data_IF_322432273228
#
_entry.id   IF_322432273228
#
_cell.length_a   1.000
_cell.length_b   1.000
_cell.length_c   1.000
_cell.angle_alpha   90.00
_cell.angle_beta   90.00
_cell.angle_gamma   90.00
#
_symmetry.space_group_name_H-M   'P 1'
#
loop_
_entity.id
_entity.type
_entity.pdbx_description
1 polymer ?
#
# COMPACT_ATOMS: atom_id res chain seq x y z
N UNK A 1 1.64 5.35 -1.75
CA UNK A 1 2.58 5.31 -1.13
C UNK A 1 2.23 6.35 0.10
N UNK A 2 1.92 6.94 0.28
CA UNK A 2 1.99 8.54 1.14
C UNK A 2 1.00 8.02 1.97
N UNK A 3 -0.60 7.86 1.39
CA UNK A 3 -1.77 7.93 2.58
C UNK A 3 -1.79 6.41 3.26
N UNK A 4 -1.15 5.25 2.45
CA UNK A 4 -0.52 3.92 3.14
C UNK A 4 0.09 4.06 4.43
N UNK A 5 1.14 4.64 4.12
CA UNK A 5 2.33 4.92 5.34
C UNK A 5 1.82 5.14 6.37
N UNK A 6 0.73 6.55 6.04
CA UNK A 6 0.08 7.72 7.33
C UNK A 6 -0.41 6.94 8.05
N UNK A 7 -1.28 5.81 7.61
CA UNK A 7 -1.82 4.44 8.28
C UNK A 7 -1.69 3.79 9.07
N UNK A 8 -0.49 3.32 8.22
CA UNK A 8 0.44 2.02 9.18
C UNK A 8 1.15 2.72 10.13
N UNK A 9 1.98 4.44 10.08
CA UNK A 9 2.39 4.52 10.92
C UNK A 9 1.76 4.98 12.13
N UNK A 10 0.46 5.52 11.75
CA UNK A 10 -0.87 5.76 12.93
C UNK A 10 -0.93 4.60 13.71
N UNK A 11 -1.35 3.70 13.15
CA UNK A 11 -2.16 2.12 13.69
C UNK A 11 -0.85 1.67 14.26
N UNK A 12 0.79 1.72 13.88
CA UNK A 12 1.93 1.26 15.26
C UNK A 12 2.41 1.97 15.95
N UNK A 13 1.63 3.40 16.62
CA UNK A 13 1.47 4.16 17.46
C UNK A 13 0.28 3.71 18.07
N UNK A 14 -1.02 3.74 17.77
CA UNK A 14 -2.07 3.25 18.56
C UNK A 14 -2.00 1.72 18.87
N UNK A 15 -1.71 1.00 18.68
CA UNK A 15 -1.34 -0.59 19.54
C UNK A 15 -0.75 -0.83 20.00
N UNK A 16 0.48 -0.04 20.55
CA UNK A 16 1.52 -0.68 22.17
C UNK A 16 0.80 0.28 23.43
N UNK A 17 0.12 1.78 22.91
CA UNK A 17 -1.14 1.83 23.94
C UNK A 17 -2.34 1.74 24.28
N UNK A 18 -2.74 0.88 23.19
CA UNK A 18 -3.90 0.13 23.38
C UNK A 18 -3.41 -1.14 24.45
N UNK A 19 -2.65 -2.14 24.03
CA UNK A 19 -1.97 -3.14 24.46
C UNK A 19 -1.61 -2.99 26.22
N UNK A 20 -0.94 -1.67 26.23
CA UNK A 20 -0.33 -1.40 27.60
C UNK A 20 -1.24 -1.10 28.20
N UNK A 21 -2.62 0.14 28.05
CA UNK A 21 -4.10 -0.17 28.54
C UNK A 21 -4.45 -1.33 29.15
N UNK A 22 -4.73 -2.20 28.21
CA UNK A 22 -5.10 -3.94 28.54
C UNK A 22 -4.54 -4.59 29.28
N UNK A 23 -3.43 -4.77 29.13
CA UNK A 23 -2.18 -5.46 30.27
C UNK A 23 -1.63 -4.63 31.84
N UNK A 24 -2.06 -3.19 31.23
CA UNK A 24 -1.11 -2.44 32.62
C UNK A 24 -1.96 -3.20 33.97
N UNK A 25 -1.04 -3.66 34.83
CA UNK A 25 -0.94 -3.73 36.33
C UNK A 25 -1.18 -5.21 36.62
N UNK A 26 -1.31 -5.94 35.10
CA UNK A 26 -2.14 -7.86 35.35
C UNK A 26 -2.07 -8.47 34.29
N UNK A 27 -0.32 -7.73 34.00
CA UNK A 27 -0.10 -8.90 32.93
C UNK A 27 0.42 -10.58 32.66
N UNK A 28 -1.16 -10.81 32.81
CA UNK A 28 -1.48 -12.41 32.84
C UNK A 28 -1.75 -13.15 31.69
N UNK A 29 -1.90 -14.19 31.44
CA UNK A 29 -1.70 -15.18 30.52
C UNK A 29 -3.43 -15.05 29.40
N UNK A 30 -4.54 -14.58 30.58
CA UNK A 30 -5.67 -14.15 30.33
C UNK A 30 -5.88 -12.90 29.26
N UNK A 31 -5.49 -11.83 30.08
CA UNK A 31 -5.12 -10.68 29.18
C UNK A 31 -4.33 -10.65 27.52
N UNK A 32 -3.53 -11.70 27.67
CA UNK A 32 -2.75 -11.82 26.35
C UNK A 32 -4.26 -12.21 25.50
N UNK A 33 -4.62 -13.06 26.19
CA UNK A 33 -5.56 -13.68 24.90
C UNK A 33 -6.65 -12.61 24.78
N UNK A 34 -7.43 -11.79 25.87
CA UNK A 34 -8.09 -10.87 24.85
C UNK A 34 -7.43 -10.13 24.03
N UNK A 35 -5.96 -9.50 24.18
CA UNK A 35 -4.97 -8.96 22.94
C UNK A 35 -5.25 -9.52 21.85
N UNK A 36 -4.62 -11.23 21.76
CA UNK A 36 -4.83 -11.88 20.28
C UNK A 36 -6.41 -12.07 19.88
N UNK A 37 -7.08 -12.22 20.79
CA UNK A 37 -8.74 -12.39 20.11
C UNK A 37 -9.20 -11.03 19.65
N UNK A 38 -9.04 -9.69 20.11
CA UNK A 38 -9.38 -8.48 19.94
C UNK A 38 -8.54 -8.07 18.26
N UNK A 39 -7.41 -8.72 18.47
CA UNK A 39 -6.39 -8.58 16.88
C UNK A 39 -6.70 -9.70 15.66
N UNK A 40 -7.32 -10.93 16.37
CA UNK A 40 -7.81 -11.83 15.46
C UNK A 40 -9.02 -11.02 14.70
N UNK A 41 -9.84 -11.39 15.40
CA UNK A 41 -11.17 -10.07 14.97
C UNK A 41 -11.08 -9.01 13.91
N UNK A 42 -10.23 -7.90 14.45
CA UNK A 42 -9.85 -7.37 13.11
C UNK A 42 -9.38 -7.42 12.02
N UNK A 43 -8.11 -8.48 11.84
CA UNK A 43 -7.46 -9.13 10.51
C UNK A 43 -9.05 -9.89 10.26
N UNK A 44 -9.79 -10.71 10.63
CA UNK A 44 -10.88 -11.14 9.93
C UNK A 44 -11.74 -10.25 9.38
N UNK A 45 -12.00 -8.85 10.08
CA UNK A 45 -13.14 -7.68 9.43
C UNK A 45 -12.09 -7.35 7.93
N UNK A 46 -11.01 -7.26 8.11
CA UNK A 46 -9.80 -6.42 7.11
C UNK A 46 -10.38 -7.23 6.19
N UNK A 47 -10.08 -8.88 6.60
CA UNK A 47 -10.01 -9.91 5.06
C UNK A 47 -11.02 -9.66 4.34
N UNK A 48 -12.55 -9.44 5.13
CA UNK A 48 -13.68 -9.56 4.47
C UNK A 48 -14.45 -8.43 3.68
N UNK A 49 -13.34 -6.84 4.29
CA UNK A 49 -13.53 -5.94 3.41
C UNK A 49 -12.66 -6.03 2.28
N UNK A 50 -11.13 -6.61 2.23
CA UNK A 50 -10.25 -6.92 1.24
C UNK A 50 -11.42 -7.89 0.37
N UNK A 51 -12.21 -8.95 0.56
CA UNK A 51 -12.25 -10.21 -0.01
C UNK A 51 -13.61 -9.20 -0.79
N UNK A 52 -15.04 -8.47 -0.40
CA UNK A 52 -15.65 -7.39 -0.94
C UNK A 52 -15.44 -6.40 -2.02
N UNK A 53 -14.12 -5.94 -1.49
CA UNK A 53 -14.10 -4.40 -2.13
C UNK A 53 -12.71 -4.47 -3.31
N UNK A 54 -11.52 -5.22 -3.09
CA UNK A 54 -10.52 -5.36 -3.52
C UNK A 54 -10.95 -5.83 -5.08
N UNK A 55 -10.72 -4.74 -6.14
CA UNK A 55 -10.36 -5.28 -7.31
C UNK A 55 -9.29 -5.46 -8.05
N UNK A 56 -8.51 -6.39 -8.92
CA UNK A 56 -7.60 -6.96 -9.55
C UNK A 56 -7.76 -6.12 -10.76
N UNK A 57 -8.39 -5.33 -11.22
CA UNK A 57 -8.78 -4.72 -12.52
C UNK A 57 -7.71 -3.87 -12.54
N UNK A 58 -6.81 -3.70 -14.01
CA UNK A 58 -6.14 -2.65 -14.33
C UNK A 58 -7.16 -1.03 -14.41
N UNK A 59 -6.12 -0.40 -13.57
CA UNK A 59 -6.66 1.33 -13.13
C UNK A 59 -6.19 1.91 -13.87
N UNK A 60 -7.16 2.66 -14.19
CA UNK A 60 -6.92 3.98 -16.07
C UNK A 60 -6.09 4.50 -15.50
N UNK A 61 -5.41 4.90 -14.33
CA UNK A 61 -4.43 5.63 -14.13
C UNK A 61 -3.15 5.35 -14.56
N UNK A 62 -3.22 3.39 -14.66
CA UNK A 62 -2.19 2.70 -15.24
C UNK A 62 -2.33 2.46 -16.62
N UNK A 63 -3.04 2.87 -17.62
CA UNK A 63 -3.04 3.16 -18.69
C UNK A 63 -1.78 4.32 -18.90
N UNK A 64 -0.57 4.15 -19.21
CA UNK A 64 0.33 5.32 -19.48
C UNK A 64 0.31 5.42 -20.84
N UNK A 65 0.05 6.64 -21.13
CA UNK A 65 -0.33 7.51 -22.47
C UNK A 65 0.49 6.70 -23.82
N UNK A 66 -0.59 6.13 -24.51
CA UNK A 66 -0.12 5.57 -25.43
C UNK A 66 1.52 5.46 -26.25
N UNK A 67 1.24 3.88 -25.94
CA UNK A 67 2.29 3.52 -27.19
C UNK A 67 2.22 4.44 -28.57
N UNK A 68 1.22 5.18 -29.21
CA UNK A 68 0.65 5.41 -30.01
C UNK A 68 1.61 6.73 -30.34
N UNK A 69 2.05 7.19 -29.40
CA UNK A 69 2.79 8.78 -29.19
C UNK A 69 4.52 8.21 -30.03
N UNK A 70 4.82 7.32 -29.58
CA UNK A 70 6.13 6.90 -30.50
C UNK A 70 5.84 6.09 -32.07
N UNK A 71 4.50 6.11 -31.83
CA UNK A 71 4.50 5.59 -33.32
C UNK A 71 4.24 6.94 -34.53
N UNK A 72 3.83 8.01 -33.92
CA UNK A 72 3.71 9.35 -34.65
C UNK A 72 4.98 10.19 -34.71
N UNK A 73 6.17 9.62 -34.08
CA UNK A 73 7.18 10.64 -34.11
C UNK A 73 7.62 10.30 -35.67
N UNK A 74 8.40 10.78 -36.32
CA UNK A 74 9.11 10.58 -38.03
C UNK A 74 10.41 9.88 -37.19
N UNK A 75 10.13 8.93 -38.11
CA UNK A 75 11.83 8.09 -37.80
C UNK A 75 12.93 8.99 -37.68
N UNK A 76 12.80 9.70 -38.40
CA UNK A 76 14.19 10.56 -38.65
C UNK A 76 14.55 11.41 -37.40
N UNK A 77 13.34 11.99 -36.32
CA UNK A 77 13.79 12.61 -35.64
C UNK A 77 13.93 11.93 -34.33
N UNK A 78 13.87 10.61 -33.57
CA UNK A 78 14.00 9.96 -33.02
C UNK A 78 15.38 9.37 -33.25
N UNK A 79 15.95 9.21 -34.38
CA UNK A 79 17.50 9.10 -35.15
C UNK A 79 18.28 10.46 -35.00
N UNK A 80 17.50 11.53 -35.20
CA UNK A 80 18.54 12.08 -34.54
C UNK A 80 19.03 12.81 -33.16
N UNK A 81 17.81 12.31 -31.98
CA UNK A 81 18.14 12.44 -30.99
C UNK A 81 18.82 11.51 -30.11
N UNK A 82 18.71 9.66 -30.85
CA UNK A 82 20.16 8.82 -30.35
C UNK A 82 21.20 9.60 -30.84
N UNK A 83 21.60 10.26 -31.86
CA UNK A 83 22.83 10.09 -32.32
C UNK A 83 23.59 11.55 -31.56
N UNK A 84 22.78 12.18 -31.07
CA UNK A 84 23.37 13.41 -30.10
C UNK A 84 23.11 13.72 -28.92
N UNK A 85 22.67 12.46 -27.82
CA UNK A 85 22.79 12.14 -26.74
C UNK A 85 24.22 12.21 -25.90
N UNK A 86 24.79 13.51 -26.00
CA UNK A 86 26.25 13.11 -25.14
C UNK A 86 25.94 12.06 -23.74
N UNK A 87 26.88 11.03 -23.66
CA UNK A 87 27.02 10.16 -22.72
C UNK A 87 27.65 10.81 -21.69
N UNK A 88 26.95 11.15 -20.55
CA UNK A 88 27.19 11.16 -19.21
C UNK A 88 26.86 10.26 -18.65
#
# INVERSE_FOLDING_TARGET
MGISNTVSSLTGFLTPMVVGALTDGNNTLHQWRIVFGITAIILLIETFVFIFFATADKQDWAEQVSSEEISNVPKEQAQKRSKYSPLN
#
